data_IF_362581777271
#
_entry.id   IF_362581777271
#
_cell.length_a   1.000
_cell.length_b   1.000
_cell.length_c   1.000
_cell.angle_alpha   90.00
_cell.angle_beta   90.00
_cell.angle_gamma   90.00
#
_symmetry.space_group_name_H-M   'P 1'
#
loop_
_entity.id
_entity.type
_entity.pdbx_description
1 polymer ?
#
# COMPACT_ATOMS: atom_id res chain seq x y z
N UNK A 1 -12.44 2.27 27.39
CA UNK A 1 -11.65 2.78 27.99
C UNK A 1 -10.82 3.30 27.61
N UNK A 2 -10.40 5.03 27.83
CA UNK A 2 -9.96 5.86 27.46
C UNK A 2 -8.85 6.98 27.96
N UNK A 3 -7.91 5.84 28.82
CA UNK A 3 -6.36 5.57 29.28
C UNK A 3 -6.05 5.20 28.68
N UNK A 4 -4.48 5.58 28.44
CA UNK A 4 -2.94 5.06 27.71
C UNK A 4 -2.62 4.51 28.71
N UNK A 5 -2.39 3.13 28.26
CA UNK A 5 -1.50 1.88 28.90
C UNK A 5 -0.03 2.10 28.05
N UNK A 6 0.78 2.26 29.37
CA UNK A 6 2.21 2.25 28.96
C UNK A 6 2.61 0.63 28.74
N UNK A 7 2.11 -0.36 29.20
CA UNK A 7 2.50 -1.64 29.45
C UNK A 7 1.65 -2.53 28.42
N UNK A 8 0.88 -2.21 27.54
CA UNK A 8 -0.27 -2.62 26.89
C UNK A 8 1.11 -3.41 25.68
N UNK A 9 0.13 -4.67 25.60
CA UNK A 9 1.40 -5.64 24.34
C UNK A 9 1.81 -4.70 23.52
N UNK A 10 0.42 -3.70 22.64
CA UNK A 10 0.85 -2.85 21.44
C UNK A 10 2.13 -2.06 21.62
N UNK A 11 2.41 -1.27 22.88
CA UNK A 11 2.89 -0.47 23.32
C UNK A 11 4.34 -0.69 23.52
N UNK A 12 4.68 -1.94 24.04
CA UNK A 12 5.64 -2.89 24.05
C UNK A 12 6.20 -2.95 22.55
N UNK A 13 5.12 -3.66 21.32
CA UNK A 13 5.18 -4.07 20.63
C UNK A 13 5.86 -3.16 19.76
N UNK A 14 5.19 -1.56 19.86
CA UNK A 14 5.64 -0.60 19.13
C UNK A 14 7.41 0.21 19.21
N UNK A 15 7.46 0.29 20.90
CA UNK A 15 8.92 0.59 21.07
C UNK A 15 10.37 -0.61 20.80
N UNK A 16 9.94 -1.84 20.83
CA UNK A 16 10.60 -2.82 20.44
C UNK A 16 10.94 -2.67 18.53
N UNK A 17 10.04 -2.62 18.07
CA UNK A 17 9.95 -2.01 16.87
C UNK A 17 10.59 -1.03 16.23
N UNK A 18 10.56 0.07 17.43
CA UNK A 18 11.52 1.13 16.63
C UNK A 18 12.93 1.15 17.07
N UNK A 19 13.26 0.05 17.86
CA UNK A 19 14.09 -0.09 18.10
C UNK A 19 15.15 -1.33 16.88
N UNK A 20 14.33 -1.97 16.58
CA UNK A 20 14.56 -2.77 15.75
C UNK A 20 14.79 -2.13 14.01
N UNK A 21 14.16 -0.78 13.78
CA UNK A 21 14.34 -0.33 12.59
C UNK A 21 14.92 0.61 12.27
N UNK A 22 16.28 0.72 12.67
CA UNK A 22 17.94 1.52 12.42
C UNK A 22 18.01 0.44 11.11
N UNK A 23 18.81 1.00 10.08
CA UNK A 23 19.69 -0.06 8.87
C UNK A 23 20.14 -0.46 9.67
N UNK A 24 21.66 0.03 10.37
CA UNK A 24 22.43 -0.52 11.33
C UNK A 24 22.11 -1.55 12.02
N UNK A 25 21.01 -2.07 12.59
CA UNK A 25 20.56 -2.86 13.43
C UNK A 25 19.73 -3.93 12.18
N UNK A 26 19.16 -3.78 11.57
CA UNK A 26 18.69 -4.73 10.28
C UNK A 26 20.04 -5.52 9.24
N UNK A 27 21.20 -4.60 9.58
CA UNK A 27 21.88 -5.33 8.85
C UNK A 27 23.27 -5.98 9.59
N UNK A 28 23.19 -5.61 11.24
CA UNK A 28 23.56 -6.50 11.97
C UNK A 28 22.75 -7.53 12.05
N UNK A 29 21.64 -8.27 11.84
CA UNK A 29 20.84 -9.12 12.51
C UNK A 29 20.64 -9.94 11.10
N UNK A 30 21.22 -9.44 9.78
CA UNK A 30 21.16 -10.39 8.69
C UNK A 30 23.02 -10.48 8.94
N UNK A 31 23.87 -9.80 8.78
CA UNK A 31 25.65 -10.13 8.95
C UNK A 31 25.12 -11.37 10.09
N UNK A 32 24.66 -11.32 11.17
CA UNK A 32 24.78 -12.64 11.99
C UNK A 32 24.16 -13.79 11.86
N UNK A 33 22.93 -13.46 10.93
CA UNK A 33 22.02 -14.65 10.55
C UNK A 33 23.30 -14.99 9.70
N UNK A 34 23.95 -14.74 8.84
CA UNK A 34 24.86 -15.08 7.43
C UNK A 34 25.84 -15.85 8.48
N UNK A 35 26.32 -15.32 9.30
CA UNK A 35 27.59 -15.60 10.06
C UNK A 35 27.23 -17.11 10.53
N UNK A 36 25.94 -16.78 11.62
CA UNK A 36 25.21 -18.33 12.30
C UNK A 36 25.23 -19.55 11.29
N UNK A 37 24.63 -19.06 9.51
CA UNK A 37 24.48 -19.83 8.71
C UNK A 37 25.72 -20.82 8.13
N UNK A 38 26.52 -19.63 7.84
CA UNK A 38 27.96 -19.96 7.45
C UNK A 38 29.25 -21.01 8.91
N UNK A 39 28.83 -20.26 9.88
CA UNK A 39 30.00 -21.22 11.04
C UNK A 39 28.91 -22.38 11.53
N UNK A 40 27.94 -22.41 11.08
CA UNK A 40 27.51 -24.02 11.45
C UNK A 40 27.45 -25.05 10.60
N UNK A 41 27.70 -24.60 8.74
CA UNK A 41 28.39 -25.57 7.73
C UNK A 41 29.45 -25.72 8.13
N UNK A 42 30.63 -24.64 9.02
CA UNK A 42 31.91 -24.73 8.83
C UNK A 42 32.06 -26.01 10.08
N UNK A 43 31.42 -25.55 11.24
CA UNK A 43 31.88 -26.73 12.28
C UNK A 43 31.28 -27.87 12.26
N UNK A 44 30.14 -28.01 11.86
CA UNK A 44 29.64 -29.39 11.70
C UNK A 44 30.35 -30.25 10.31
N UNK A 45 30.38 -29.95 8.76
CA UNK A 45 31.15 -30.44 8.12
C UNK A 45 32.36 -30.65 8.03
N UNK A 46 33.04 -29.63 8.49
CA UNK A 46 34.99 -29.59 8.20
C UNK A 46 35.14 -29.91 9.87
N UNK A 47 34.64 -29.12 10.81
CA UNK A 47 35.30 -29.23 11.59
C UNK A 47 34.92 -30.86 12.83
N UNK A 48 33.72 -31.46 12.13
CA UNK A 48 32.82 -32.24 12.72
C UNK A 48 32.28 -32.23 14.19
N UNK A 49 32.22 -30.69 14.92
CA UNK A 49 32.03 -30.15 16.39
C UNK A 49 30.52 -29.93 16.19
N UNK A 50 30.13 -30.24 17.54
CA UNK A 50 28.33 -29.68 17.91
C UNK A 50 28.53 -28.37 18.34
N UNK A 51 29.26 -27.86 18.18
CA UNK A 51 28.98 -26.42 18.60
C UNK A 51 28.75 -25.41 17.32
N UNK A 52 28.52 -26.23 16.17
CA UNK A 52 28.07 -25.49 15.07
C UNK A 52 26.33 -25.16 15.16
N UNK A 53 25.95 -26.02 15.94
CA UNK A 53 24.38 -25.98 16.13
C UNK A 53 23.88 -24.43 17.31
N UNK A 54 25.22 -24.06 17.46
CA UNK A 54 24.91 -22.75 18.32
C UNK A 54 24.78 -21.70 17.24
N UNK A 55 25.37 -21.62 16.34
CA UNK A 55 25.32 -21.16 15.00
C UNK A 55 24.08 -21.01 13.98
N UNK A 56 23.36 -21.61 14.10
CA UNK A 56 22.07 -22.20 13.35
C UNK A 56 20.99 -21.85 14.18
N UNK A 57 21.05 -21.91 15.67
CA UNK A 57 20.03 -21.26 16.47
C UNK A 57 19.93 -19.97 16.76
N UNK A 58 21.29 -19.31 17.03
CA UNK A 58 21.58 -17.85 16.62
C UNK A 58 21.46 -17.34 15.18
N UNK A 59 21.18 -17.39 13.83
CA UNK A 59 20.66 -17.13 13.08
C UNK A 59 19.21 -17.39 12.92
N UNK A 60 18.50 -18.44 13.51
CA UNK A 60 17.01 -18.29 13.45
C UNK A 60 16.57 -17.36 14.35
N UNK A 61 17.16 -16.53 15.49
CA UNK A 61 16.72 -15.81 16.07
C UNK A 61 16.64 -14.95 15.52
N UNK A 62 17.49 -14.28 14.65
CA UNK A 62 17.97 -12.93 13.96
C UNK A 62 17.12 -12.99 12.72
N UNK A 63 16.74 -14.20 12.38
CA UNK A 63 15.86 -14.35 11.16
C UNK A 63 13.96 -14.52 11.86
N UNK A 64 13.68 -14.66 13.14
CA UNK A 64 12.59 -14.45 13.47
C UNK A 64 12.29 -12.61 13.93
N UNK A 65 13.08 -12.01 15.05
CA UNK A 65 13.23 -10.92 14.51
C UNK A 65 13.44 -9.97 14.02
N UNK A 66 13.91 -10.08 12.67
CA UNK A 66 13.21 -9.74 11.41
C UNK A 66 12.13 -9.55 10.73
N UNK A 67 11.68 -11.02 10.64
CA UNK A 67 10.62 -11.54 10.13
C UNK A 67 9.26 -10.73 11.08
N UNK A 68 9.36 -10.87 12.36
CA UNK A 68 8.47 -10.08 13.33
C UNK A 68 8.69 -8.92 13.25
N UNK A 69 10.00 -8.19 12.92
CA UNK A 69 9.58 -6.57 12.47
C UNK A 69 9.44 -6.26 11.52
N UNK A 70 9.27 -6.78 10.18
CA UNK A 70 9.06 -6.98 9.14
C UNK A 70 7.09 -7.14 9.22
N UNK A 71 6.28 -7.99 9.65
CA UNK A 71 5.03 -7.97 9.88
C UNK A 71 4.42 -7.71 10.68
N UNK A 72 4.81 -8.16 12.47
CA UNK A 72 3.90 -8.15 13.35
C UNK A 72 3.57 -6.55 13.81
N UNK A 73 5.19 -6.00 14.50
CA UNK A 73 5.32 -5.03 15.03
C UNK A 73 4.97 -3.57 14.49
N UNK A 74 4.62 -3.50 13.15
CA UNK A 74 4.48 -2.58 12.96
C UNK A 74 2.52 -2.21 12.65
N UNK A 75 1.85 -3.61 12.97
CA UNK A 75 0.63 -4.06 12.21
C UNK A 75 -0.62 -3.59 13.18
N UNK A 76 -1.45 -2.65 12.59
CA UNK A 76 -2.88 -2.41 13.69
C UNK A 76 -3.57 -3.58 13.43
N UNK A 77 -4.41 -3.88 15.37
CA UNK A 77 -4.93 -4.99 15.50
C UNK A 77 -6.11 -4.80 14.48
N UNK A 78 -6.23 -5.86 13.62
CA UNK A 78 -7.88 -5.77 12.97
C UNK A 78 -8.89 -6.54 13.28
N UNK A 79 -9.18 -5.37 14.05
CA UNK A 79 -10.37 -5.88 14.78
C UNK A 79 -11.40 -3.96 15.58
N UNK A 80 -12.60 -3.96 15.46
CA UNK A 80 -13.44 -3.16 15.69
C UNK A 80 -13.20 -2.65 17.19
N UNK A 81 -12.18 -3.06 17.59
CA UNK A 81 -11.95 -2.58 19.37
C UNK A 81 -11.69 -0.63 19.57
N UNK A 82 -12.66 -0.18 20.48
CA UNK A 82 -12.39 1.37 20.59
C UNK A 82 -11.45 1.85 21.42
N UNK A 83 -10.35 0.87 22.14
CA UNK A 83 -9.66 1.15 22.80
C UNK A 83 -8.71 1.80 22.25
N UNK A 84 -8.26 3.18 23.41
CA UNK A 84 -6.99 3.96 22.50
C UNK A 84 -5.91 3.75 22.66
N UNK A 85 -5.18 2.01 23.47
CA UNK A 85 -4.31 1.23 23.01
C UNK A 85 -3.84 1.08 21.44
N UNK A 86 -4.96 0.69 21.05
CA UNK A 86 -5.20 -0.02 19.63
C UNK A 86 -5.53 0.65 18.62
N UNK A 87 -6.21 2.12 18.72
CA UNK A 87 -6.43 2.78 17.41
C UNK A 87 -4.36 4.15 17.42
N UNK A 88 -4.08 3.99 18.11
CA UNK A 88 -2.74 5.14 18.27
C UNK A 88 -2.35 4.38 17.61
N UNK A 89 -1.34 5.46 16.78
CA UNK A 89 0.00 4.96 15.61
C UNK A 89 0.89 4.53 16.32
N UNK A 90 2.08 3.49 16.22
CA UNK A 90 3.27 2.65 16.74
C UNK A 90 4.11 4.29 17.04
N UNK A 91 4.31 5.00 16.16
CA UNK A 91 4.82 6.34 16.48
C UNK A 91 4.46 6.99 17.64
N UNK A 92 3.36 7.68 17.36
CA UNK A 92 2.83 8.10 18.36
C UNK A 92 2.91 7.54 19.58
N UNK A 93 2.87 6.28 19.92
CA UNK A 93 3.31 5.59 21.10
C UNK A 93 4.42 5.77 21.93
N UNK A 94 5.27 5.87 20.41
CA UNK A 94 6.73 5.82 20.87
C UNK A 94 7.08 7.45 21.30
N UNK A 95 6.44 8.30 21.20
CA UNK A 95 6.44 9.67 21.51
C UNK A 95 5.74 10.34 22.55
N UNK A 96 4.71 9.29 23.07
CA UNK A 96 4.07 9.70 24.21
C UNK A 96 4.43 8.91 25.86
N UNK A 97 5.57 8.40 25.64
CA UNK A 97 6.50 7.45 26.38
C UNK A 97 5.69 7.17 28.02
N UNK A 98 6.60 7.08 28.88
CA UNK A 98 5.72 6.38 30.07
C UNK A 98 4.66 7.19 30.57
N UNK A 99 4.82 8.22 30.85
CA UNK A 99 4.19 9.64 31.32
C UNK A 99 3.52 10.64 30.59
N UNK A 100 2.22 10.10 29.41
CA UNK A 100 1.84 10.93 28.58
C UNK A 100 1.62 12.30 29.23
N UNK A 101 1.78 13.47 28.73
CA UNK A 101 1.56 14.60 28.59
C UNK A 101 1.48 15.76 27.27
N UNK A 102 0.94 16.42 27.09
CA UNK A 102 1.02 17.27 25.86
C UNK A 102 2.09 17.58 25.54
N UNK A 103 2.74 18.19 26.20
CA UNK A 103 4.06 18.79 26.41
C UNK A 103 5.38 17.79 25.86
N UNK A 104 5.22 16.76 26.79
CA UNK A 104 5.96 15.73 25.99
C UNK A 104 5.61 15.05 24.86
N UNK A 105 4.59 15.05 24.24
CA UNK A 105 4.17 14.40 23.08
C UNK A 105 4.77 16.10 21.63
N UNK A 106 3.99 17.23 22.13
CA UNK A 106 4.73 17.77 21.19
C UNK A 106 6.59 18.16 21.28
N UNK A 107 7.27 17.94 22.15
CA UNK A 107 8.07 17.58 22.13
C UNK A 107 8.96 16.70 20.93
N UNK A 108 8.23 15.66 21.23
CA UNK A 108 8.39 14.40 20.06
C UNK A 108 7.81 14.53 18.77
N UNK A 109 7.01 15.08 18.64
CA UNK A 109 6.37 15.50 17.49
C UNK A 109 6.58 15.38 16.27
N UNK A 110 8.11 15.64 16.12
CA UNK A 110 8.92 15.59 14.39
C UNK A 110 9.72 14.45 14.62
N UNK A 111 9.07 13.43 15.37
CA UNK A 111 9.55 12.04 15.51
C UNK A 111 8.61 11.18 13.96
N UNK A 112 7.03 11.99 14.44
CA UNK A 112 6.36 11.17 13.58
C UNK A 112 6.09 12.05 12.01
N UNK A 113 5.84 11.06 11.06
CA UNK A 113 5.64 11.26 9.97
C UNK A 113 4.96 12.06 9.59
N UNK A 114 3.90 12.11 9.97
CA UNK A 114 2.48 12.75 9.53
C UNK A 114 2.62 14.10 10.66
N UNK A 115 3.40 14.77 11.91
CA UNK A 115 3.56 15.50 12.41
C UNK A 115 4.88 16.43 11.66
N UNK A 116 5.68 16.40 10.81
CA UNK A 116 6.52 16.85 10.05
C UNK A 116 5.60 16.93 9.00
N UNK A 117 4.97 16.27 8.27
CA UNK A 117 4.38 17.18 6.96
C UNK A 117 3.63 18.24 7.16
N UNK A 118 2.72 17.99 8.70
CA UNK A 118 1.59 19.40 8.93
C UNK A 118 2.71 20.28 9.08
N UNK A 119 3.77 20.24 10.00
CA UNK A 119 4.65 21.08 10.30
C UNK A 119 5.30 22.14 8.99
N UNK A 120 6.08 21.72 7.84
CA UNK A 120 6.16 21.27 6.77
C UNK A 120 5.06 22.65 6.14
N UNK A 121 3.48 21.94 5.67
CA UNK A 121 2.81 22.19 5.06
C UNK A 121 2.46 23.75 5.70
N UNK A 122 1.91 23.48 6.90
CA UNK A 122 1.79 24.96 7.57
C UNK A 122 2.69 25.61 8.22
N UNK A 123 3.64 25.80 8.12
CA UNK A 123 4.46 26.46 9.13
C UNK A 123 4.43 26.32 10.42
N UNK A 124 3.99 24.97 10.96
CA UNK A 124 3.59 24.97 12.72
C UNK A 124 5.26 24.74 12.79
N UNK A 125 6.05 25.72 13.44
CA UNK A 125 7.31 26.12 14.02
C UNK A 125 7.16 25.06 15.85
N UNK A 126 8.39 24.88 16.04
CA UNK A 126 8.25 24.33 17.43
C UNK A 126 8.03 25.28 18.36
N UNK A 127 8.72 26.48 18.52
CA UNK A 127 8.23 27.91 19.57
C UNK A 127 6.93 28.18 19.19
N UNK A 128 5.58 27.68 18.31
CA UNK A 128 4.90 27.92 18.25
C UNK A 128 4.25 26.85 19.12
N UNK A 129 4.35 25.50 18.91
CA UNK A 129 3.97 24.02 19.58
C UNK A 129 4.36 24.55 21.31
N UNK A 130 5.23 24.81 21.40
CA UNK A 130 5.37 25.17 23.38
C UNK A 130 4.90 26.06 23.78
N UNK A 131 4.62 27.26 22.69
CA UNK A 131 3.54 28.42 23.50
C UNK A 131 2.47 28.02 23.30
N UNK A 132 1.84 27.38 22.42
CA UNK A 132 0.22 26.68 22.35
C UNK A 132 0.59 25.97 23.40
N UNK A 133 1.08 24.38 23.96
CA UNK A 133 1.01 23.53 25.16
C UNK A 133 1.11 23.75 26.65
N UNK A 134 1.89 25.54 26.45
CA UNK A 134 2.43 25.91 27.91
C UNK A 134 0.85 26.23 28.96
N UNK A 135 -0.33 26.15 27.74
CA UNK A 135 -1.53 26.98 27.98
C UNK A 135 -2.58 25.76 28.45
N UNK A 136 -1.99 24.49 27.75
CA UNK A 136 -2.96 23.31 27.73
C UNK A 136 -2.76 22.40 28.84
N UNK A 137 -3.94 21.83 29.29
CA UNK A 137 -3.77 21.24 30.94
C UNK A 137 -2.83 19.88 30.51
N UNK A 138 -2.41 19.22 31.50
CA UNK A 138 -1.62 18.27 31.63
C UNK A 138 -2.46 16.84 31.25
N UNK A 139 -4.13 16.69 31.28
CA UNK A 139 -4.74 15.71 31.31
C UNK A 139 -4.94 15.50 29.61
N UNK A 140 -4.50 14.45 29.23
CA UNK A 140 -4.42 13.65 27.97
C UNK A 140 -6.01 12.95 27.21
N UNK A 141 -6.99 12.78 28.97
CA UNK A 141 -8.42 12.86 28.18
C UNK A 141 -9.59 13.24 27.46
N UNK A 142 -9.26 14.44 27.45
CA UNK A 142 -10.03 15.33 26.33
C UNK A 142 -9.11 14.88 24.71
N UNK A 143 -7.99 15.44 25.06
CA UNK A 143 -7.09 15.09 24.00
C UNK A 143 -7.67 13.69 23.06
N UNK A 144 -7.53 12.44 23.95
CA UNK A 144 -7.82 11.62 23.08
C UNK A 144 -9.21 10.97 22.91
N UNK A 145 -10.26 12.04 23.65
CA UNK A 145 -11.47 11.92 23.22
C UNK A 145 -11.16 12.85 21.54
N UNK A 146 -11.43 14.09 21.77
CA UNK A 146 -11.18 14.22 20.62
C UNK A 146 -10.38 13.99 19.17
N UNK A 147 -9.29 13.31 19.44
CA UNK A 147 -8.24 12.87 18.17
C UNK A 147 -9.35 11.30 17.81
N UNK A 148 -10.19 11.00 18.68
CA UNK A 148 -11.21 9.32 18.43
C UNK A 148 -12.55 10.44 17.66
N UNK A 149 -13.21 11.40 17.71
CA UNK A 149 -13.86 11.80 17.18
C UNK A 149 -13.58 12.27 15.98
N UNK A 150 -12.48 13.12 15.79
CA UNK A 150 -11.72 13.44 14.55
C UNK A 150 -10.92 11.93 13.44
N UNK A 151 -10.75 10.84 14.08
CA UNK A 151 -10.18 10.12 13.75
C UNK A 151 -11.68 9.08 13.35
N UNK A 152 -12.45 9.21 13.68
CA UNK A 152 -14.26 8.61 12.86
C UNK A 152 -14.50 9.59 11.65
N UNK A 153 -14.40 10.94 12.04
CA UNK A 153 -15.02 11.87 11.04
C UNK A 153 -14.19 11.77 9.40
N UNK A 154 -12.87 11.53 10.05
CA UNK A 154 -11.47 11.37 8.47
C UNK A 154 -11.50 9.93 8.49
N UNK A 155 -12.52 9.01 8.74
CA UNK A 155 -12.21 7.77 8.34
C UNK A 155 -11.19 7.00 8.14
N UNK A 156 -9.86 7.26 9.26
CA UNK A 156 -8.74 6.90 9.46
C UNK A 156 -8.51 5.55 10.35
N UNK A 157 -7.62 4.68 9.62
CA UNK A 157 -7.32 3.76 10.58
C UNK A 157 -6.88 3.70 11.98
N UNK A 158 -6.13 4.88 12.12
CA UNK A 158 -5.34 5.01 13.53
C UNK A 158 -5.25 5.98 13.74
N UNK A 159 -4.95 7.06 14.88
CA UNK A 159 -4.75 8.32 15.67
C UNK A 159 -3.07 8.50 15.03
N UNK A 160 -2.91 8.81 14.36
CA UNK A 160 -1.67 9.70 13.48
C UNK A 160 -0.80 11.19 14.34
N UNK A 161 0.16 10.90 14.50
CA UNK A 161 0.66 12.19 15.03
C UNK A 161 0.08 13.48 14.45
N UNK A 162 -0.24 13.46 13.07
CA UNK A 162 -0.81 15.08 12.71
C UNK A 162 -2.42 15.11 13.43
N UNK A 163 -2.80 14.69 13.95
CA UNK A 163 -3.78 13.87 14.53
C UNK A 163 -4.17 14.57 15.84
N UNK A 164 -3.08 14.04 15.87
CA UNK A 164 -3.03 14.06 17.88
C UNK A 164 -2.56 15.40 18.08
N UNK A 165 -1.49 16.32 17.42
CA UNK A 165 -0.96 17.39 17.22
C UNK A 165 -2.55 18.59 17.15
N UNK A 166 -3.39 18.11 15.74
CA UNK A 166 -4.76 19.07 15.88
C UNK A 166 -5.27 18.72 17.29
N UNK A 167 -5.66 17.88 18.00
CA UNK A 167 -6.41 17.43 18.88
C UNK A 167 -5.91 18.57 20.21
N UNK A 168 -4.52 18.43 20.25
CA UNK A 168 -3.63 19.06 21.51
C UNK A 168 -4.07 20.20 21.09
N UNK A 169 -3.76 21.36 20.09
CA UNK A 169 -4.19 22.37 19.54
C UNK A 169 -5.35 23.13 19.97
N UNK A 170 -6.83 22.26 19.61
CA UNK A 170 -8.34 22.30 19.58
C UNK A 170 -8.32 22.44 21.24
N UNK A 171 -7.72 21.84 22.29
CA UNK A 171 -7.70 22.15 23.79
C UNK A 171 -7.25 23.61 24.39
N UNK A 172 -6.39 24.42 23.50
CA UNK A 172 -5.83 25.84 23.94
C UNK A 172 -7.47 26.61 23.21
N UNK A 173 -7.48 27.39 24.96
CA UNK A 173 -8.30 28.24 25.19
C UNK A 173 -8.76 29.41 23.72
N UNK A 174 -7.54 29.67 23.60
CA UNK A 174 -7.56 31.23 22.35
C UNK A 174 -6.47 30.56 20.73
N UNK A 175 -7.37 29.03 20.42
CA UNK A 175 -6.49 28.36 19.46
C UNK A 175 -7.05 29.36 18.04
N UNK A 176 -7.88 29.22 17.86
CA UNK A 176 -8.64 30.04 16.92
C UNK A 176 -8.15 31.20 16.68
N UNK A 177 -7.69 32.08 18.09
CA UNK A 177 -6.91 33.69 17.49
C UNK A 177 -5.48 33.35 16.98
N UNK A 178 -4.87 32.41 17.84
CA UNK A 178 -3.10 31.92 17.48
C UNK A 178 -3.39 31.21 16.09
N UNK A 179 -4.12 30.71 15.54
CA UNK A 179 -4.15 30.02 13.90
C UNK A 179 -4.48 31.37 12.88
N UNK A 180 -5.74 32.67 13.38
CA UNK A 180 -5.86 33.16 12.67
C UNK A 180 -4.72 34.26 12.29
N UNK A 181 -3.99 34.34 13.31
CA UNK A 181 -2.63 35.30 12.71
C UNK A 181 -1.55 34.96 12.05
N UNK A 182 -2.00 33.65 11.87
CA UNK A 182 -1.12 32.63 10.93
C UNK A 182 -2.19 32.72 9.55
N UNK A 183 -2.94 32.84 9.52
CA UNK A 183 -4.08 32.75 8.37
C UNK A 183 -4.34 31.44 8.23
N UNK A 184 -4.91 30.93 8.98
CA UNK A 184 -4.97 29.34 9.43
C UNK A 184 -6.47 29.13 10.06
N UNK A 185 -7.50 28.23 9.63
CA UNK A 185 -8.23 27.56 10.77
C UNK A 185 -7.80 26.01 11.69
N UNK A 186 -8.47 26.25 12.18
CA UNK A 186 -8.44 24.37 13.10
C UNK A 186 -9.03 23.27 11.57
N UNK A 187 -9.34 23.91 10.74
CA UNK A 187 -10.26 22.95 9.60
C UNK A 187 -9.17 22.84 8.71
N UNK A 188 -8.09 24.04 8.53
CA UNK A 188 -7.47 23.73 7.46
C UNK A 188 -6.46 22.26 8.05
N UNK A 189 -6.46 22.97 9.28
CA UNK A 189 -4.95 21.95 10.08
C UNK A 189 -6.29 20.64 9.63
N UNK A 190 -7.23 20.03 10.24
CA UNK A 190 -8.27 19.09 9.60
C UNK A 190 -8.05 18.76 8.34
N UNK A 191 -8.56 19.31 7.07
CA UNK A 191 -7.92 19.17 6.20
C UNK A 191 -6.63 18.81 5.39
N UNK A 192 -5.60 18.96 6.36
CA UNK A 192 -4.52 19.06 6.41
C UNK A 192 -4.19 17.28 6.51
N UNK A 193 -4.49 16.76 7.62
CA UNK A 193 -4.61 15.53 8.13
C UNK A 193 -5.16 14.56 6.89
N UNK A 194 -6.54 15.05 6.89
CA UNK A 194 -7.01 13.86 5.91
C UNK A 194 -6.35 13.72 4.55
N UNK A 195 -5.84 14.94 3.81
CA UNK A 195 -5.10 15.18 2.62
C UNK A 195 -3.84 14.22 3.14
N UNK A 196 -3.11 13.95 3.76
CA UNK A 196 -2.28 13.23 4.57
C UNK A 196 -2.32 11.76 4.51
N UNK A 197 -3.76 11.75 4.90
CA UNK A 197 -4.02 10.43 4.82
C UNK A 197 -4.27 9.60 3.51
N UNK A 198 -4.91 10.48 2.58
CA UNK A 198 -5.20 10.06 1.44
C UNK A 198 -4.01 9.76 0.67
N UNK A 199 -2.87 10.68 0.73
CA UNK A 199 -1.71 10.39 0.13
C UNK A 199 -0.77 9.39 0.64
N UNK A 200 -0.60 9.18 2.07
CA UNK A 200 -0.06 8.08 2.62
C UNK A 200 -0.73 6.55 1.88
N UNK A 201 -2.10 6.75 2.53
CA UNK A 201 -2.63 5.56 1.34
C UNK A 201 -2.46 4.97 0.24
N UNK A 202 -2.64 5.94 -0.72
CA UNK A 202 -1.52 5.80 -2.30
C UNK A 202 -0.51 5.36 -2.20
N UNK A 203 0.39 5.92 -1.45
CA UNK A 203 1.90 5.37 -1.38
C UNK A 203 1.65 3.42 -1.10
N UNK A 204 0.67 3.41 0.09
CA UNK A 204 0.54 2.23 0.63
C UNK A 204 0.22 1.11 -0.62
N UNK A 205 -1.08 1.49 -1.19
CA UNK A 205 -1.22 1.08 -2.07
C UNK A 205 -0.11 0.88 -3.47
N UNK A 206 0.74 1.56 -3.79
CA UNK A 206 1.47 1.55 -5.08
C UNK A 206 2.66 0.88 -4.24
N UNK A 207 2.93 0.77 -3.37
CA UNK A 207 3.97 -0.44 -2.46
C UNK A 207 3.74 -1.81 -1.97
N UNK A 208 2.35 -2.05 -2.40
CA UNK A 208 1.65 -3.49 -2.61
C UNK A 208 1.70 -4.20 -3.81
N UNK A 209 3.02 -4.96 -3.48
CA UNK A 209 3.28 -5.20 -5.08
C UNK A 209 1.81 -6.16 -5.29
N UNK A 210 1.47 -5.77 -6.22
CA UNK A 210 0.20 -6.84 -7.20
C UNK A 210 1.24 -8.11 -6.81
N UNK A 211 -0.10 -9.12 -6.13
CA UNK A 211 0.36 -10.83 -6.73
C UNK A 211 -0.15 -10.78 -7.99
N UNK A 212 1.04 -10.45 -8.96
CA UNK A 212 0.23 -10.62 -10.55
C UNK A 212 0.62 -12.18 -11.14
N UNK A 213 0.15 -13.43 -10.20
CA UNK A 213 0.29 -14.32 -10.81
C UNK A 213 1.65 -15.04 -10.18
N UNK A 214 2.04 -16.38 -10.44
CA UNK A 214 3.63 -17.06 -9.99
C UNK A 214 4.40 -16.30 -10.79
N UNK A 215 5.75 -17.43 -10.76
CA UNK A 215 6.81 -17.29 -12.47
C UNK A 215 6.41 -17.80 -13.64
N UNK A 216 5.80 -19.05 -12.98
CA UNK A 216 5.06 -20.02 -14.03
C UNK A 216 4.23 -19.11 -14.63
N UNK A 217 3.09 -17.85 -14.51
CA UNK A 217 2.48 -17.34 -15.35
C UNK A 217 2.93 -16.97 -16.68
N UNK A 218 4.30 -16.44 -16.98
CA UNK A 218 4.85 -16.12 -18.10
C UNK A 218 4.88 -17.14 -19.00
N UNK A 219 5.29 -18.38 -18.39
CA UNK A 219 5.72 -19.77 -19.01
C UNK A 219 4.08 -20.42 -19.64
N UNK A 220 3.17 -20.07 -18.95
CA UNK A 220 1.86 -20.46 -19.33
C UNK A 220 1.06 -19.45 -20.52
N UNK A 221 1.50 -18.89 -20.81
CA UNK A 221 1.16 -17.83 -21.99
C UNK A 221 1.21 -18.32 -23.30
N UNK A 222 2.06 -19.46 -23.69
CA UNK A 222 2.46 -19.84 -24.85
C UNK A 222 3.22 -19.23 -26.10
N UNK A 223 3.66 -19.21 -26.86
CA UNK A 223 4.77 -18.96 -27.41
C UNK A 223 3.72 -18.17 -28.92
N UNK A 224 3.57 -16.76 -28.65
CA UNK A 224 2.96 -15.66 -30.19
C UNK A 224 3.87 -14.74 -30.29
N UNK A 225 4.23 -14.82 -31.27
CA UNK A 225 5.08 -13.82 -31.78
C UNK A 225 5.11 -13.32 -32.35
N UNK A 226 3.88 -13.55 -33.39
CA UNK A 226 3.06 -13.08 -34.52
C UNK A 226 2.48 -11.52 -33.70
N UNK A 227 1.39 -11.84 -32.68
CA UNK A 227 1.05 -11.46 -31.76
C UNK A 227 1.76 -10.31 -30.94
N UNK A 228 2.72 -10.35 -30.67
CA UNK A 228 3.36 -9.73 -29.46
C UNK A 228 3.94 -8.68 -30.95
N UNK A 229 4.87 -8.80 -32.05
CA UNK A 229 5.25 -8.41 -32.76
C UNK A 229 4.27 -7.34 -33.67
N UNK A 230 2.58 -7.07 -33.61
CA UNK A 230 1.60 -6.32 -33.62
C UNK A 230 0.93 -5.99 -33.06
N UNK A 231 0.92 -5.76 -31.69
CA UNK A 231 0.55 -5.87 -30.55
C UNK A 231 1.14 -4.91 -29.86
N UNK A 232 0.66 -3.88 -28.79
CA UNK A 232 0.86 -3.78 -27.65
C UNK A 232 0.19 -4.57 -26.14
N UNK A 233 1.15 -4.94 -25.29
CA UNK A 233 0.48 -5.53 -24.26
C UNK A 233 0.00 -4.22 -22.40
N UNK A 234 -1.24 -4.40 -22.97
CA UNK A 234 -1.45 -3.69 -21.88
C UNK A 234 -1.79 -3.57 -20.62
N UNK A 235 -1.57 -5.18 -20.29
CA UNK A 235 -1.61 -5.86 -18.83
C UNK A 235 -0.22 -5.34 -18.53
N UNK A 236 0.59 -5.99 -19.01
CA UNK A 236 1.92 -5.28 -19.06
C UNK A 236 2.53 -3.83 -18.79
N UNK A 237 2.09 -3.21 -19.76
CA UNK A 237 1.96 -1.99 -19.52
C UNK A 237 1.71 -0.93 -18.26
N UNK A 238 0.50 -1.59 -17.85
CA UNK A 238 -0.29 -1.35 -16.57
C UNK A 238 0.59 -1.72 -15.38
N UNK A 239 1.28 -2.61 -15.52
CA UNK A 239 1.87 -3.57 -14.09
C UNK A 239 2.46 -2.97 -13.58
N UNK A 240 3.47 -1.48 -13.94
CA UNK A 240 4.72 -0.56 -13.53
C UNK A 240 3.68 1.05 -12.92
N UNK A 241 2.70 1.18 -14.01
CA UNK A 241 1.68 2.15 -13.87
C UNK A 241 1.07 2.26 -12.35
N UNK A 242 0.17 3.52 -12.18
CA UNK A 242 -0.56 3.55 -10.74
C UNK A 242 -2.13 2.51 -11.37
N UNK A 243 -2.77 2.36 -10.41
CA UNK A 243 -3.68 1.86 -10.66
C UNK A 243 -4.91 2.98 -11.24
N UNK A 244 -5.66 2.49 -12.35
CA UNK A 244 -6.21 3.56 -12.94
C UNK A 244 -7.44 3.91 -12.07
N UNK A 245 -7.68 4.95 -11.69
CA UNK A 245 -8.78 5.16 -10.57
C UNK A 245 -10.11 5.79 -11.66
N UNK A 246 -10.81 4.30 -11.18
CA UNK A 246 -12.51 4.97 -12.04
C UNK A 246 -13.28 5.53 -10.94
N UNK A 247 -13.20 7.17 -11.01
CA UNK A 247 -14.57 7.74 -10.30
C UNK A 247 -15.84 7.59 -10.71
N UNK A 248 -15.69 7.71 -12.23
CA UNK A 248 -17.45 7.49 -12.52
C UNK A 248 -17.69 6.09 -12.22
N UNK A 249 -19.63 6.32 -11.91
CA UNK A 249 -20.09 4.87 -11.75
C UNK A 249 -20.61 4.25 -13.12
N UNK A 250 -20.60 4.84 -13.93
CA UNK A 250 -21.31 4.46 -15.36
C UNK A 250 -19.55 3.44 -15.81
N UNK A 251 -18.39 4.00 -15.48
CA UNK A 251 -17.48 3.09 -15.92
C UNK A 251 -17.55 2.15 -15.33
N UNK A 252 -17.53 1.94 -14.00
CA UNK A 252 -17.50 0.47 -13.20
C UNK A 252 -18.33 -0.72 -13.57
N UNK A 253 -19.55 0.06 -13.80
CA UNK A 253 -20.79 -0.30 -14.34
C UNK A 253 -20.26 -0.94 -15.67
N UNK A 254 -19.91 -0.88 -16.63
CA UNK A 254 -18.99 -0.75 -17.81
C UNK A 254 -18.29 -1.97 -17.66
N UNK A 255 -16.94 -1.75 -16.93
CA UNK A 255 -16.21 -3.04 -16.32
C UNK A 255 -16.68 -4.19 -16.10
N UNK A 256 -17.84 -4.01 -15.16
CA UNK A 256 -18.74 -5.20 -14.52
C UNK A 256 -19.44 -5.65 -15.92
N UNK A 257 -20.28 -5.37 -16.85
CA UNK A 257 -20.74 -5.62 -17.66
C UNK A 257 -19.43 -6.41 -18.70
N UNK A 258 -18.41 -6.19 -18.94
CA UNK A 258 -17.78 -6.81 -19.89
C UNK A 258 -17.12 -7.99 -19.17
N UNK A 259 -17.01 -7.89 -17.83
CA UNK A 259 -16.38 -9.54 -17.16
C UNK A 259 -17.80 -10.31 -17.30
N UNK A 260 -18.81 -9.88 -16.50
CA UNK A 260 -20.27 -10.72 -17.16
C UNK A 260 -20.07 -11.59 -18.50
N UNK A 261 -19.84 -10.25 -19.42
CA UNK A 261 -19.57 -11.03 -21.12
C UNK A 261 -18.45 -11.71 -21.77
N UNK A 262 -17.42 -11.50 -20.90
CA UNK A 262 -16.74 -12.19 -21.47
C UNK A 262 -16.26 -13.60 -20.39
N UNK A 263 -17.48 -13.82 -19.26
CA UNK A 263 -17.35 -15.12 -18.27
C UNK A 263 -18.55 -15.95 -18.89
N UNK A 264 -19.57 -15.54 -19.99
CA UNK A 264 -20.40 -16.64 -20.24
C UNK A 264 -19.27 -17.56 -21.73
N UNK A 265 -20.25 -18.36 -22.04
CA UNK A 265 -20.53 -19.17 -23.02
C UNK A 265 -20.48 -18.86 -24.31
N UNK A 266 -20.00 -18.89 -24.91
CA UNK A 266 -20.06 -18.68 -26.91
C UNK A 266 -19.33 -17.48 -27.55
N UNK A 267 -19.82 -16.36 -27.90
CA UNK A 267 -19.27 -14.98 -28.62
C UNK A 267 -18.71 -14.47 -27.61
N UNK A 268 -17.65 -13.92 -27.61
CA UNK A 268 -17.23 -13.07 -26.13
C UNK A 268 -17.11 -11.86 -26.87
N UNK A 269 -17.59 -10.85 -27.80
CA UNK A 269 -17.26 -9.81 -28.76
C UNK A 269 -18.11 -8.68 -28.09
N UNK A 270 -17.40 -7.69 -27.57
CA UNK A 270 -18.28 -6.32 -26.96
C UNK A 270 -17.36 -5.21 -27.91
N UNK A 271 -18.22 -4.35 -28.31
CA UNK A 271 -18.11 -3.04 -28.89
C UNK A 271 -18.12 -1.62 -27.98
N UNK A 272 -17.28 -0.84 -27.49
CA UNK A 272 -17.17 0.41 -26.58
C UNK A 272 -17.52 1.61 -27.42
N UNK A 273 -18.84 2.11 -27.55
CA UNK A 273 -18.91 2.65 -28.75
C UNK A 273 -19.18 4.53 -27.51
N UNK A 274 -18.55 5.86 -28.22
CA UNK A 274 -18.77 6.99 -27.18
C UNK A 274 -18.08 7.96 -27.93
N UNK A 275 -18.54 8.90 -28.14
CA UNK A 275 -17.53 9.95 -28.66
C UNK A 275 -15.93 10.29 -27.96
N UNK A 276 -15.50 10.83 -28.53
CA UNK A 276 -13.98 11.29 -28.14
C UNK A 276 -14.06 11.91 -26.86
N UNK A 277 -12.95 11.55 -26.31
CA UNK A 277 -12.86 11.75 -24.77
C UNK A 277 -13.29 11.34 -23.71
N UNK A 278 -14.30 10.45 -23.76
CA UNK A 278 -15.60 9.43 -23.32
C UNK A 278 -15.00 8.55 -22.09
N UNK A 279 -13.24 8.25 -22.51
CA UNK A 279 -12.79 7.40 -21.59
C UNK A 279 -12.52 6.21 -21.93
N UNK A 280 -12.90 5.35 -23.05
CA UNK A 280 -13.17 4.44 -23.33
C UNK A 280 -11.74 3.50 -23.25
N UNK A 281 -10.08 3.92 -23.83
CA UNK A 281 -9.17 3.19 -22.95
C UNK A 281 -8.92 3.57 -21.59
N UNK A 282 -9.68 4.04 -20.72
CA UNK A 282 -9.58 4.44 -19.68
C UNK A 282 -9.92 2.91 -19.11
N UNK A 283 -11.73 2.99 -19.58
CA UNK A 283 -12.40 1.52 -19.17
C UNK A 283 -11.25 0.39 -19.76
N UNK A 284 -11.01 0.22 -21.20
CA UNK A 284 -9.80 -0.99 -20.86
C UNK A 284 -8.75 -1.03 -20.22
N UNK A 285 -8.24 -0.04 -19.97
CA UNK A 285 -7.27 -0.49 -18.95
C UNK A 285 -7.71 -0.62 -17.49
N UNK A 286 -8.94 -0.36 -17.19
CA UNK A 286 -9.08 -0.81 -16.09
C UNK A 286 -9.75 -2.37 -15.52
N UNK A 287 -10.42 -2.62 -17.17
CA UNK A 287 -10.85 -3.94 -17.13
C UNK A 287 -9.22 -5.00 -17.09
N UNK A 288 -8.33 -4.40 -17.86
CA UNK A 288 -7.01 -4.88 -17.81
C UNK A 288 -6.49 -5.35 -16.20
N UNK A 289 -6.30 -4.43 -15.81
CA UNK A 289 -6.23 -4.32 -14.30
C UNK A 289 -6.91 -5.06 -13.38
N UNK A 290 -8.23 -5.37 -13.74
CA UNK A 290 -8.68 -6.41 -12.86
C UNK A 290 -8.91 -7.25 -12.99
N UNK A 291 -8.42 -7.64 -14.41
CA UNK A 291 -8.13 -9.38 -14.83
C UNK A 291 -7.20 -9.44 -13.91
N UNK A 292 -6.01 -8.52 -14.10
CA UNK A 292 -4.41 -9.03 -13.36
C UNK A 292 -4.53 -9.21 -11.54
N UNK A 293 -5.56 -8.08 -11.00
CA UNK A 293 -5.94 -8.38 -9.55
C UNK A 293 -6.21 -9.62 -8.62
N UNK A 294 -5.51 -10.32 -8.11
CA UNK A 294 -5.62 -11.39 -7.18
C UNK A 294 -6.94 -11.48 -6.25
N UNK A 295 -6.94 -9.94 -6.13
CA UNK A 295 -7.90 -9.73 -4.73
C UNK A 295 -9.53 -9.47 -5.80
N UNK A 296 -9.80 -9.08 -6.60
CA UNK A 296 -10.44 -9.33 -7.29
C UNK A 296 -11.96 -10.67 -7.40
N UNK A 297 -12.86 -10.09 -7.34
CA UNK A 297 -14.24 -10.81 -7.33
C UNK A 297 -14.48 -11.34 -8.78
N UNK A 298 -13.27 -12.35 -9.18
CA UNK A 298 -14.13 -12.27 -10.82
C UNK A 298 -13.91 -13.99 -10.97
N UNK A 299 -14.83 -14.47 -12.24
CA UNK A 299 -14.16 -16.20 -12.56
C UNK A 299 -13.08 -16.57 -12.52
N UNK A 300 -12.70 -17.58 -11.88
CA UNK A 300 -10.96 -17.58 -12.48
C UNK A 300 -10.70 -18.01 -13.69
N UNK A 301 -11.97 -18.47 -14.25
CA UNK A 301 -11.25 -18.58 -16.16
C UNK A 301 -11.09 -17.08 -16.65
N UNK A 302 -10.96 -15.81 -16.28
CA UNK A 302 -10.81 -14.85 -17.01
C UNK A 302 -9.32 -13.69 -15.60
N UNK A 303 -9.72 -14.71 -14.61
CA UNK A 303 -8.08 -14.80 -14.28
C UNK A 303 -7.21 -14.30 -14.48
N UNK A 304 -5.84 -13.10 -14.52
CA UNK A 304 -4.85 -13.14 -15.03
C UNK A 304 -4.35 -13.38 -17.05
N UNK A 305 -5.93 -13.16 -17.51
CA UNK A 305 -6.25 -13.19 -18.90
C UNK A 305 -5.04 -12.05 -19.26
N UNK A 306 -4.01 -12.04 -19.94
CA UNK A 306 -3.50 -10.52 -20.87
C UNK A 306 -4.69 -9.89 -22.11
N UNK A 307 -4.50 -8.73 -21.82
CA UNK A 307 -5.55 -7.92 -22.58
C UNK A 307 -4.03 -6.75 -23.65
N UNK A 308 -4.28 -7.74 -25.26
CA UNK A 308 -3.29 -7.02 -25.85
C UNK A 308 -4.01 -6.11 -26.82
N UNK A 309 -3.66 -4.91 -26.85
CA UNK A 309 -4.16 -3.99 -28.40
C UNK A 309 -3.70 -3.98 -29.07
N UNK A 310 -4.12 -4.57 -30.63
CA UNK A 310 -3.80 -4.57 -31.83
C UNK A 310 -3.56 -3.84 -32.35
N UNK A 311 -2.39 -3.62 -33.03
CA UNK A 311 -1.69 -2.00 -34.44
C UNK A 311 -2.47 -2.29 -35.42
N UNK A 312 -3.65 -1.74 -35.94
CA UNK A 312 -4.35 -1.72 -37.39
C UNK A 312 -3.13 -1.18 -38.58
N UNK A 313 -2.69 -0.27 -37.63
CA UNK A 313 -1.54 0.31 -38.93
C UNK A 313 -0.64 -0.46 -39.57
N UNK A 314 0.02 -0.86 -38.36
CA UNK A 314 1.15 -1.47 -38.37
C UNK A 314 0.86 -3.25 -39.54
N UNK A 315 -0.14 -3.31 -38.99
CA UNK A 315 -0.86 -4.73 -39.90
C UNK A 315 -0.98 -4.29 -41.18
N UNK A 316 -1.27 -3.23 -41.45
CA UNK A 316 -1.71 -2.36 -43.13
C UNK A 316 -0.72 -2.00 -43.57
N UNK A 317 0.36 -1.57 -43.29
CA UNK A 317 1.74 -1.44 -42.92
C UNK A 317 2.60 -2.52 -43.43
N UNK A 318 2.56 -3.50 -43.06
CA UNK A 318 3.25 -4.68 -43.26
C UNK A 318 2.50 -5.47 -44.51
N UNK A 319 1.54 -5.59 -44.60
CA UNK A 319 0.53 -6.42 -45.80
C UNK A 319 0.64 -5.65 -47.10
N UNK A 320 1.70 -6.29 -47.96
CA UNK A 320 1.58 -5.53 -49.35
C UNK A 320 0.30 -5.62 -50.50
N UNK A 321 -0.30 -6.98 -49.99
CA UNK A 321 -1.76 -7.12 -51.23
C UNK A 321 -2.47 -7.65 -49.49
N UNK A 322 -3.91 -7.36 -50.36
CA UNK A 322 -5.19 -7.46 -49.02
C UNK A 322 -5.30 -8.46 -48.57
N UNK A 323 -5.24 -10.09 -49.83
CA UNK A 323 -5.05 -11.47 -49.21
C UNK A 323 -3.82 -11.58 -48.15
N UNK A 324 -2.46 -11.18 -48.38
CA UNK A 324 -1.83 -10.96 -46.97
C UNK A 324 -1.97 -10.80 -46.00
N UNK A 325 -2.79 -9.52 -46.49
CA UNK A 325 -3.80 -8.66 -44.34
C UNK A 325 -4.53 -9.98 -43.71
N UNK A 326 -5.32 -10.62 -44.76
CA UNK A 326 -5.77 -11.64 -44.13
C UNK A 326 -5.62 -13.05 -44.02
N UNK A 327 -4.00 -13.39 -44.81
CA UNK A 327 -3.89 -14.35 -43.91
C UNK A 327 -3.39 -13.99 -42.59
N UNK A 328 -2.39 -12.66 -42.79
CA UNK A 328 -1.88 -12.28 -41.17
C UNK A 328 -2.62 -11.91 -39.76
N UNK A 329 -3.95 -11.72 -40.38
CA UNK A 329 -4.81 -11.90 -39.25
C UNK A 329 -5.36 -12.89 -38.80
N UNK A 330 -5.56 -13.64 -39.89
CA UNK A 330 -6.15 -15.29 -39.33
C UNK A 330 -5.20 -15.81 -38.80
N UNK A 331 -3.81 -15.33 -38.72
CA UNK A 331 -2.56 -15.87 -38.30
C UNK A 331 -2.44 -15.72 -36.68
N UNK A 332 -2.82 -14.42 -36.71
CA UNK A 332 -2.57 -13.60 -35.38
C UNK A 332 -3.95 -14.48 -34.25
N UNK A 333 -4.71 -14.51 -34.87
CA UNK A 333 -6.27 -14.67 -34.35
C UNK A 333 -5.97 -16.36 -33.89
N UNK A 334 -5.31 -17.36 -34.71
CA UNK A 334 -5.25 -18.63 -34.35
C UNK A 334 -3.97 -18.74 -33.37
N UNK A 335 -3.00 -17.72 -33.15
CA UNK A 335 -2.27 -17.55 -32.01
C UNK A 335 -2.78 -17.86 -31.05
N UNK A 336 -3.37 -16.52 -30.70
CA UNK A 336 -4.39 -16.14 -29.74
C UNK A 336 -5.39 -16.94 -29.02
N UNK A 337 -5.59 -17.77 -30.19
CA UNK A 337 -6.74 -18.97 -29.88
C UNK A 337 -6.06 -19.80 -28.95
N UNK A 338 -5.06 -20.44 -29.64
CA UNK A 338 -4.45 -21.42 -29.23
C UNK A 338 -3.47 -21.21 -27.99
N UNK A 339 -3.13 -19.59 -27.36
CA UNK A 339 -2.52 -19.57 -26.20
C UNK A 339 -3.93 -19.33 -25.64
N UNK A 340 -5.07 -19.47 -25.48
CA UNK A 340 -6.25 -19.55 -24.41
C UNK A 340 -6.36 -21.01 -24.45
N UNK A 341 -5.76 -22.02 -24.95
CA UNK A 341 -6.16 -23.14 -24.70
C UNK A 341 -5.45 -24.05 -23.75
N UNK A 342 -3.75 -23.18 -23.56
CA UNK A 342 -3.05 -23.62 -22.74
C UNK A 342 -3.68 -23.37 -20.79
N UNK A 343 -4.85 -22.39 -20.67
CA UNK A 343 -5.19 -22.15 -19.78
C UNK A 343 -6.09 -22.95 -19.23
N UNK A 344 -6.57 -24.23 -19.67
CA UNK A 344 -7.81 -24.97 -19.18
C UNK A 344 -6.93 -26.47 -18.81
N UNK A 345 -6.04 -26.72 -18.99
CA UNK A 345 -5.28 -27.87 -18.01
C UNK A 345 -5.70 -27.28 -16.21
N UNK A 346 -6.75 -28.63 -15.58
CA UNK A 346 -6.91 -28.60 -14.29
C UNK A 346 -5.62 -28.71 -13.34
#
# INVERSE_FOLDING_TARGET
MDEYRYNSVRAKKSRLGRLLKPRAIRVLLVVLAVLGIGGFGLLIFYFKNAAGWLGITLAIICIVLLLWEKNDLHRVPIGKTEDINDILSANVICALGKNPTPAKFMQNYYITRSGRFLSARFGITKDFLEMIVAQVPDDMTPIYKMARELRKELNAEVIGGALMAVAIIAQHPEHERLLNERKLSLQDLINGVDWYNHLYGLLHTMKKRRRDGGIARDFSFGYTPLLNRYSTNVSEARRFQMKTQIHLASHREIVGKMIEAFSKGGRQNIALVGPEGAGRMTIVNAFAETLMDADAKIPSSLKYRQVMSLDASSMIASAGERGELEGLVQSIMAEAYNAKKYHSVP
#
